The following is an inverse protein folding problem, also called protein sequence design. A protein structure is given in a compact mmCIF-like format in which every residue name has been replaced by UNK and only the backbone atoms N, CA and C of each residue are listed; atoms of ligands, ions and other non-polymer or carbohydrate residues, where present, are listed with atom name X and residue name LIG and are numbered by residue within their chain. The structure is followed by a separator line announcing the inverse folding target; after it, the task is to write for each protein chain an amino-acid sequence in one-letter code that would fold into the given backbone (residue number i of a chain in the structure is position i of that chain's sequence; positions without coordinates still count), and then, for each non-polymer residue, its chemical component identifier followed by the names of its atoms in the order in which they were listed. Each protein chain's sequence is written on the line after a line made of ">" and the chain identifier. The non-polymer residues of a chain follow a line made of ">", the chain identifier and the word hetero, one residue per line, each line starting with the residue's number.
data_IF_502287215720
#
_entry.id   IF_502287215720
#
_cell.length_a   1.000
_cell.length_b   1.000
_cell.length_c   1.000
_cell.angle_alpha   90.00
_cell.angle_beta   90.00
_cell.angle_gamma   90.00
#
_symmetry.space_group_name_H-M   'P 1'
#
loop_
_entity.id
_entity.type
_entity.pdbx_description
1 polymer ?
#
# COMPACT_ATOMS: atom_id res chain seq x y z
N UNK A 1 17.34 -4.57 -5.07
CA UNK A 1 16.11 -4.25 -4.56
C UNK A 1 16.53 -3.29 -3.83
N UNK A 2 15.79 -2.09 -3.50
CA UNK A 2 16.16 -0.67 -2.36
C UNK A 2 15.00 -1.01 -1.92
N UNK A 3 15.04 -1.51 -0.28
CA UNK A 3 13.83 -1.28 0.72
C UNK A 3 14.16 0.03 1.54
N UNK A 4 12.99 0.93 1.39
CA UNK A 4 12.79 1.86 2.49
C UNK A 4 11.80 1.18 3.97
N UNK A 5 12.83 1.29 4.92
CA UNK A 5 12.21 0.95 6.40
C UNK A 5 11.99 2.47 6.79
N UNK A 6 11.16 2.46 8.01
CA UNK A 6 10.91 3.15 9.30
C UNK A 6 11.46 2.46 10.47
N UNK A 7 11.84 0.87 10.34
CA UNK A 7 12.02 -0.25 11.88
C UNK A 7 13.17 -1.19 10.93
N UNK A 8 14.39 -0.52 10.43
CA UNK A 8 15.48 -1.38 10.44
C UNK A 8 15.78 -2.77 10.96
N UNK A 9 15.55 -2.13 12.16
CA UNK A 9 15.67 -3.32 13.33
C UNK A 9 14.76 -4.62 13.42
N UNK A 10 13.41 -4.29 13.64
CA UNK A 10 12.21 -5.23 12.60
C UNK A 10 12.12 -6.05 11.47
N UNK A 11 13.29 -5.35 10.44
CA UNK A 11 13.43 -6.04 8.81
C UNK A 11 14.39 -6.95 8.77
N UNK A 12 14.84 -7.30 10.13
CA UNK A 12 16.46 -7.48 9.87
C UNK A 12 16.68 -9.11 8.70
N UNK A 13 15.36 -9.97 9.08
CA UNK A 13 15.45 -10.93 8.29
C UNK A 13 15.69 -10.80 6.72
N UNK A 14 15.18 -9.39 6.47
CA UNK A 14 15.71 -9.30 4.65
C UNK A 14 17.51 -8.92 4.56
N UNK A 15 17.76 -8.51 5.67
CA UNK A 15 19.24 -8.06 5.51
C UNK A 15 20.15 -9.39 4.66
N UNK A 16 19.88 -11.07 5.39
CA UNK A 16 20.31 -12.18 4.64
C UNK A 16 20.35 -12.52 3.13
N UNK A 17 19.37 -11.32 2.37
CA UNK A 17 19.58 -11.47 1.27
C UNK A 17 20.50 -10.80 0.30
N UNK A 18 21.12 -11.55 -0.42
CA UNK A 18 22.07 -10.72 -1.05
C UNK A 18 21.90 -9.31 -2.18
N UNK A 19 20.98 -9.71 -2.55
CA UNK A 19 20.42 -8.18 -3.58
C UNK A 19 19.34 -7.56 -2.98
N UNK A 20 19.31 -7.41 -1.28
CA UNK A 20 18.02 -6.69 -0.83
C UNK A 20 19.32 -5.46 -0.22
N UNK A 21 18.93 -4.56 -0.97
CA UNK A 21 19.63 -2.60 0.25
C UNK A 21 18.61 -2.27 1.15
N UNK A 22 18.66 -2.55 2.09
CA UNK A 22 17.72 -1.90 3.28
C UNK A 22 18.40 -0.67 3.56
N UNK A 23 17.35 0.37 3.22
CA UNK A 23 17.27 2.23 3.48
C UNK A 23 16.39 2.36 4.68
N UNK A 24 17.01 2.74 5.87
CA UNK A 24 15.99 3.48 6.62
C UNK A 24 16.02 5.28 6.76
N UNK A 25 14.56 5.05 5.97
CA UNK A 25 14.12 6.12 5.67
C UNK A 25 12.77 6.97 5.89
N UNK A 26 12.16 7.71 5.90
CA UNK A 26 10.79 8.70 6.20
C UNK A 26 10.44 8.76 4.57
N UNK A 27 9.54 7.77 3.87
CA UNK A 27 8.94 7.89 2.61
C UNK A 27 7.94 9.32 2.59
N UNK A 28 7.78 9.87 4.26
CA UNK A 28 6.99 11.02 4.00
C UNK A 28 8.07 12.37 3.11
N UNK A 29 9.37 12.49 3.33
CA UNK A 29 10.19 13.56 3.07
C UNK A 29 10.69 13.34 1.83
N UNK A 30 10.76 14.06 0.99
CA UNK A 30 10.43 14.57 -0.66
C UNK A 30 11.98 14.32 -0.64
N UNK A 31 12.42 14.65 0.19
CA UNK A 31 14.27 14.56 0.15
C UNK A 31 14.68 13.31 -0.13
N UNK A 32 14.37 12.58 1.17
CA UNK A 32 14.51 11.29 0.92
C UNK A 32 14.19 10.49 0.20
N UNK A 33 12.74 10.62 -0.64
CA UNK A 33 11.88 10.12 -1.75
C UNK A 33 13.00 9.75 -3.10
N UNK A 34 13.37 11.40 -3.17
CA UNK A 34 14.01 11.44 -4.43
C UNK A 34 15.42 10.64 -4.12
N UNK A 35 15.82 10.42 -3.10
CA UNK A 35 18.05 10.55 -2.92
C UNK A 35 17.30 8.38 -3.14
N UNK A 36 16.03 7.81 -2.28
CA UNK A 36 15.97 6.79 -2.38
C UNK A 36 15.80 6.34 -4.04
N UNK A 37 14.73 7.41 -5.26
CA UNK A 37 14.45 6.64 -6.54
C UNK A 37 15.16 7.00 -7.34
N UNK A 38 16.61 7.57 -6.80
CA UNK A 38 18.13 7.94 -7.61
C UNK A 38 18.45 6.45 -8.27
N UNK A 39 18.71 6.40 -9.94
CA UNK A 39 19.05 5.32 -9.98
C UNK A 39 18.45 4.40 -10.16
N UNK A 40 16.92 4.09 -10.01
CA UNK A 40 15.92 3.53 -9.82
C UNK A 40 14.89 3.14 -11.07
N UNK A 41 14.71 2.14 -12.24
CA UNK A 41 14.27 1.57 -13.09
C UNK A 41 12.87 1.70 -12.37
N UNK A 42 12.22 1.10 -11.56
CA UNK A 42 11.03 0.97 -11.70
C UNK A 42 10.81 0.77 -10.02
N UNK A 43 9.85 1.65 -9.47
CA UNK A 43 9.26 2.17 -8.30
C UNK A 43 8.16 1.08 -8.04
N UNK A 44 8.11 0.85 -6.69
CA UNK A 44 6.89 -0.39 -5.94
C UNK A 44 6.43 -0.06 -4.91
N UNK A 45 5.08 0.94 -5.07
CA UNK A 45 4.57 1.37 -3.79
C UNK A 45 3.17 -0.06 -2.98
N UNK A 46 4.15 -0.42 -1.98
CA UNK A 46 3.08 -1.13 -1.35
C UNK A 46 2.88 -0.98 0.11
N UNK A 47 2.74 0.61 0.06
CA UNK A 47 2.56 1.42 0.94
C UNK A 47 0.47 1.30 1.26
N UNK A 48 0.25 0.90 2.52
CA UNK A 48 -1.10 1.02 3.49
C UNK A 48 -0.97 0.49 4.57
N UNK A 49 -2.62 1.19 4.81
CA UNK A 49 -2.32 0.95 6.52
C UNK A 49 -3.94 0.31 6.32
N UNK A 50 -4.27 -0.83 7.52
CA UNK A 50 -6.03 -1.06 7.60
C UNK A 50 -6.51 -0.30 8.57
N UNK A 51 -5.86 0.44 9.69
CA UNK A 51 -6.48 1.08 10.74
C UNK A 51 -5.55 2.34 10.81
N UNK A 52 -5.63 3.36 11.04
CA UNK A 52 -5.57 4.67 11.49
C UNK A 52 -5.49 4.84 12.96
N UNK A 53 -4.38 5.93 13.57
CA UNK A 53 -4.94 6.42 14.82
C UNK A 53 -5.70 7.70 14.24
N UNK A 54 -7.24 7.35 15.65
CA UNK A 54 -8.00 8.39 15.40
C UNK A 54 -8.95 7.97 14.40
N UNK A 55 -10.39 8.33 14.13
CA UNK A 55 -11.46 8.02 13.13
C UNK A 55 -11.70 8.85 12.28
N UNK A 56 -10.49 10.13 12.29
CA UNK A 56 -10.78 10.91 11.05
C UNK A 56 -10.64 10.90 9.52
N UNK A 57 -10.20 9.72 9.26
CA UNK A 57 -9.23 9.99 7.70
C UNK A 57 -7.72 9.99 7.67
N UNK A 58 -7.50 10.93 8.51
CA UNK A 58 -5.94 11.67 8.59
C UNK A 58 -4.97 10.73 7.54
N UNK A 59 -4.97 9.97 9.10
CA UNK A 59 -3.50 8.88 8.55
C UNK A 59 -3.78 7.87 7.10
N UNK A 60 -5.27 7.57 6.85
CA UNK A 60 -5.34 7.15 5.48
C UNK A 60 -4.90 8.28 4.44
N UNK A 61 -5.17 9.16 4.45
CA UNK A 61 -4.98 10.04 3.77
C UNK A 61 -3.35 10.52 3.57
N UNK A 62 -2.79 10.66 4.52
CA UNK A 62 -1.43 10.80 4.43
C UNK A 62 -0.75 9.39 4.01
N UNK A 63 -1.33 8.21 3.88
CA UNK A 63 -0.90 6.75 3.98
C UNK A 63 -0.76 6.51 2.55
N UNK A 64 -2.03 6.79 2.31
CA UNK A 64 -2.42 6.41 0.12
C UNK A 64 -2.69 7.94 -0.68
N UNK A 65 -2.82 9.04 -0.45
CA UNK A 65 -3.48 10.03 -1.46
C UNK A 65 -1.91 10.57 -1.32
N UNK A 66 -1.90 11.25 0.02
CA UNK A 66 -0.59 12.43 -0.25
C UNK A 66 0.69 11.44 -0.53
N UNK A 67 1.27 10.46 -0.07
CA UNK A 67 2.56 9.78 -0.55
C UNK A 67 2.87 9.09 -1.69
N UNK A 68 1.24 8.81 -2.58
CA UNK A 68 1.35 8.44 -3.80
C UNK A 68 1.28 9.18 -4.99
N UNK A 69 1.25 10.91 -4.52
CA UNK A 69 0.89 12.01 -5.26
C UNK A 69 3.15 12.56 -5.07
N UNK A 70 3.83 12.71 -3.59
CA UNK A 70 4.38 12.93 -3.85
C UNK A 70 5.39 11.89 -4.58
N UNK A 71 5.23 10.19 -4.28
CA UNK A 71 5.95 8.99 -4.99
C UNK A 71 5.93 9.51 -6.46
N UNK A 72 4.91 9.72 -7.17
CA UNK A 72 4.65 9.82 -8.43
C UNK A 72 5.76 10.87 -9.09
N UNK A 73 5.52 12.40 -8.43
CA UNK A 73 6.30 13.26 -8.47
C UNK A 73 7.80 12.83 -8.38
N UNK A 74 8.68 12.58 -7.71
CA UNK A 74 9.58 12.19 -7.33
C UNK A 74 10.28 10.82 -8.34
N UNK A 75 9.13 9.99 -8.47
CA UNK A 75 9.37 8.97 -9.84
C UNK A 75 9.99 9.94 -11.16
N UNK A 76 9.08 10.84 -11.30
CA UNK A 76 9.67 11.91 -12.44
C UNK A 76 10.54 12.40 -12.64
N UNK A 77 10.64 13.02 -11.83
CA UNK A 77 12.15 14.04 -11.37
C UNK A 77 13.55 13.30 -11.38
N UNK A 78 13.39 11.63 -10.89
CA UNK A 78 14.33 11.27 -10.97
C UNK A 78 14.40 10.35 -12.12
N UNK A 79 13.51 10.15 -13.42
CA UNK A 79 13.66 9.44 -14.04
C UNK A 79 13.37 7.63 -14.56
N UNK A 80 12.54 7.72 -13.08
CA UNK A 80 12.16 6.45 -12.96
C UNK A 80 11.09 6.26 -14.33
N UNK A 81 11.32 5.21 -14.93
CA UNK A 81 10.45 4.61 -15.76
C UNK A 81 8.84 4.06 -15.75
N UNK A 82 8.98 3.47 -14.39
CA UNK A 82 7.84 2.69 -14.05
C UNK A 82 7.57 2.74 -12.77
N UNK A 83 5.90 2.83 -12.64
CA UNK A 83 5.17 3.22 -11.17
C UNK A 83 4.75 1.98 -11.21
N UNK A 84 4.77 1.32 -10.14
CA UNK A 84 3.19 -0.18 -9.58
C UNK A 84 2.98 0.28 -8.61
N UNK A 85 1.40 1.06 -8.39
CA UNK A 85 0.94 0.98 -7.23
C UNK A 85 -0.15 0.14 -6.84
N UNK A 86 0.25 -0.39 -5.49
CA UNK A 86 -0.51 -1.17 -5.34
C UNK A 86 -2.05 -0.91 -4.46
N UNK A 87 -2.93 -0.79 -5.11
CA UNK A 87 -4.54 0.15 -4.38
C UNK A 87 -4.90 -1.53 -3.95
N UNK A 88 -6.75 -1.44 -4.23
CA UNK A 88 -7.66 -2.22 -3.63
C UNK A 88 -9.25 -2.64 -4.54
N UNK A 89 -9.79 -3.47 -4.07
CA UNK A 89 -10.80 -3.67 -5.27
C UNK A 89 -11.63 -3.10 -4.55
N UNK A 90 -12.81 -2.10 -6.26
CA UNK A 90 -13.96 -1.33 -5.45
C UNK A 90 -13.31 0.07 -4.43
N UNK A 91 -12.07 0.55 -4.67
CA UNK A 91 -11.40 2.11 -4.54
C UNK A 91 -12.31 2.88 -5.33
N UNK A 92 -12.62 3.59 -4.43
CA UNK A 92 -13.77 4.34 -4.91
C UNK A 92 -13.77 5.74 -3.99
N UNK A 93 -13.76 7.07 -4.56
CA UNK A 93 -13.56 8.04 -3.91
C UNK A 93 -14.56 8.62 -3.63
N UNK A 94 -16.08 8.00 -3.71
CA UNK A 94 -17.61 9.51 -3.78
C UNK A 94 -18.52 8.64 -2.94
N UNK A 95 -18.82 7.27 -2.92
CA UNK A 95 -19.68 6.70 -2.54
C UNK A 95 -18.99 5.72 -1.10
N UNK A 96 -17.96 5.42 -0.81
CA UNK A 96 -17.65 4.55 0.08
C UNK A 96 -17.90 5.05 1.16
N UNK A 97 -18.36 4.30 2.70
CA UNK A 97 -17.96 4.92 3.90
C UNK A 97 -16.75 4.72 4.56
N UNK A 98 -15.86 3.99 3.89
CA UNK A 98 -14.77 3.62 4.54
C UNK A 98 -13.41 4.66 3.59
N UNK A 99 -12.97 5.38 4.93
CA UNK A 99 -12.18 6.44 5.19
C UNK A 99 -10.80 5.77 3.66
N UNK A 100 -10.82 4.34 4.06
CA UNK A 100 -9.86 3.46 3.57
C UNK A 100 -9.82 3.39 2.09
N UNK A 101 -11.06 3.24 1.64
CA UNK A 101 -11.63 2.61 0.24
C UNK A 101 -11.39 4.09 -0.56
N UNK A 102 -12.37 5.21 0.30
CA UNK A 102 -11.89 6.49 -0.26
C UNK A 102 -10.54 7.20 -0.57
N UNK A 103 -9.38 7.21 0.47
CA UNK A 103 -8.44 7.01 0.09
C UNK A 103 -7.38 6.44 -1.08
N UNK A 104 -7.92 4.98 -0.97
CA UNK A 104 -7.29 4.54 -2.55
C UNK A 104 -7.88 4.93 -3.45
N UNK A 105 -8.81 5.22 -3.71
CA UNK A 105 -9.48 5.77 -4.93
C UNK A 105 -9.27 6.65 -5.31
N UNK A 106 -8.82 8.17 -4.43
CA UNK A 106 -8.70 9.16 -4.39
C UNK A 106 -6.98 9.36 -4.90
N UNK A 107 -5.77 7.90 -4.65
CA UNK A 107 -4.59 8.41 -4.46
C UNK A 107 -4.56 7.30 -6.42
N UNK A 108 -5.85 6.56 -6.65
CA UNK A 108 -5.82 6.15 -8.06
C UNK A 108 -6.14 7.00 -8.92
N UNK A 109 -6.91 8.01 -8.46
CA UNK A 109 -7.24 9.26 -9.52
C UNK A 109 -6.21 10.20 -9.64
N UNK A 110 -5.73 10.47 -8.70
CA UNK A 110 -4.78 11.35 -9.07
C UNK A 110 -3.50 10.59 -9.74
N UNK A 111 -3.08 9.55 -9.46
CA UNK A 111 -2.03 8.87 -10.27
C UNK A 111 -2.48 8.79 -11.71
N UNK A 112 -3.79 8.41 -12.23
CA UNK A 112 -4.25 8.23 -13.93
C UNK A 112 -4.52 9.61 -13.93
N UNK A 113 -4.85 10.65 -13.46
CA UNK A 113 -4.56 11.98 -13.65
C UNK A 113 -3.08 12.50 -13.95
N UNK A 114 -2.27 12.19 -13.72
CA UNK A 114 -0.84 12.61 -13.68
C UNK A 114 0.04 11.57 -14.56
N UNK A 115 -0.20 10.34 -15.01
CA UNK A 115 0.04 9.66 -15.64
C UNK A 115 0.12 10.07 -17.67
N UNK A 116 1.42 10.28 -17.89
CA UNK A 116 1.67 10.59 -19.30
C UNK A 116 2.56 9.65 -19.59
N UNK A 117 2.79 9.66 -20.61
CA UNK A 117 4.07 9.06 -21.88
C UNK A 117 5.26 8.53 -20.65
N UNK A 118 5.87 10.11 -20.07
CA UNK A 118 7.38 9.26 -19.38
C UNK A 118 7.08 8.41 -17.99
N UNK A 119 5.91 8.56 -17.52
CA UNK A 119 6.32 7.20 -16.66
C UNK A 119 4.79 6.32 -16.69
N UNK A 120 5.45 5.11 -16.79
CA UNK A 120 3.88 3.60 -17.03
C UNK A 120 3.76 3.49 -15.65
N UNK A 121 2.52 4.03 -15.40
CA UNK A 121 1.70 3.99 -14.50
C UNK A 121 1.01 2.29 -14.73
N UNK A 122 1.18 1.37 -13.42
CA UNK A 122 0.17 0.38 -13.33
C UNK A 122 -0.14 0.62 -11.84
N UNK A 123 -1.71 0.38 -11.98
CA UNK A 123 -2.40 0.02 -10.52
C UNK A 123 -3.05 -1.19 -9.83
N UNK A 124 -2.40 -2.22 -9.51
CA UNK A 124 -2.72 -3.40 -8.64
C UNK A 124 -4.40 -2.98 -7.88
N UNK A 125 -5.23 -3.80 -8.45
CA UNK A 125 -6.90 -3.79 -7.71
C UNK A 125 -6.96 -5.05 -7.11
N UNK A 126 -6.13 -4.97 -5.96
CA UNK A 126 -6.47 -7.29 -5.72
C UNK A 126 -7.50 -7.15 -4.10
N UNK A 127 -8.23 -8.23 -4.72
CA UNK A 127 -9.58 -8.23 -3.41
C UNK A 127 -8.82 -8.34 -1.97
N UNK A 128 -9.40 -9.08 -1.10
CA UNK A 128 -8.45 -9.46 -0.07
C UNK A 128 -7.50 -10.68 -0.19
N UNK A 129 -6.01 -10.13 0.28
CA UNK A 129 -5.18 -10.95 0.19
C UNK A 129 -4.65 -11.98 1.11
N UNK A 130 -4.61 -13.32 1.12
CA UNK A 130 -4.59 -13.80 1.89
C UNK A 130 -3.24 -15.10 2.21
N UNK A 131 -2.88 -15.58 3.20
CA UNK A 131 -1.23 -16.38 3.20
C UNK A 131 -1.18 -16.26 4.91
N UNK A 132 0.26 -16.90 4.71
CA UNK A 132 0.21 -17.69 6.13
C UNK A 132 0.30 -16.27 7.63
N UNK A 133 1.03 -14.86 6.99
CA UNK A 133 1.39 -13.81 8.45
C UNK A 133 0.06 -12.16 7.40
N UNK A 134 -1.26 -13.21 6.55
CA UNK A 134 -2.55 -12.18 6.49
C UNK A 134 -2.87 -11.27 8.20
N UNK A 135 -3.59 -10.94 7.75
CA UNK A 135 -4.18 -9.48 9.01
C UNK A 135 -6.04 -10.36 9.01
N UNK A 136 -6.19 -10.58 7.93
CA UNK A 136 -7.54 -9.87 7.97
C UNK A 136 -8.34 -11.62 8.07
N UNK A 137 -7.97 -12.82 7.65
CA UNK A 137 -8.23 -14.17 7.52
C UNK A 137 -7.66 -14.64 9.41
N UNK A 138 -6.64 -14.03 9.35
CA UNK A 138 -5.71 -15.20 10.73
C UNK A 138 -6.47 -14.09 11.82
N UNK A 139 -7.33 -12.80 11.48
CA UNK A 139 -7.71 -12.39 12.88
C UNK A 139 -8.94 -13.31 13.10
N UNK A 140 -9.63 -13.43 11.73
CA UNK A 140 -11.10 -14.06 11.83
C UNK A 140 -10.86 -15.36 12.72
N UNK A 141 -9.64 -15.94 12.19
CA UNK A 141 -9.48 -17.45 12.91
C UNK A 141 -8.96 -16.92 14.12
N UNK A 142 -8.16 -16.10 14.59
CA UNK A 142 -7.81 -15.71 16.21
C UNK A 142 -9.04 -15.83 16.88
N UNK A 143 -10.19 -15.20 16.74
CA UNK A 143 -11.42 -14.89 16.90
C UNK A 143 -12.17 -16.02 16.91
N UNK A 144 -12.39 -16.69 16.34
CA UNK A 144 -13.02 -18.20 16.49
C UNK A 144 -12.58 -19.02 17.13
N UNK A 145 -11.17 -19.37 17.62
CA UNK A 145 -10.67 -20.21 19.13
C UNK A 145 -11.29 -19.09 20.10
N UNK A 146 -11.71 -18.38 20.65
CA UNK A 146 -12.01 -17.55 21.85
C UNK A 146 -13.31 -17.29 21.89
N UNK A 147 -14.23 -16.95 20.63
CA UNK A 147 -15.72 -16.38 21.30
C UNK A 147 -16.52 -17.68 20.79
N UNK A 148 -17.55 -17.95 21.86
CA UNK A 148 -18.15 -18.57 21.67
C UNK A 148 -19.28 -18.61 20.15
N UNK A 149 -19.22 -17.28 19.95
CA UNK A 149 -20.28 -16.90 18.68
C UNK A 149 -19.36 -16.06 18.14
N UNK A 150 -19.30 -16.13 16.50
CA UNK A 150 -18.56 -15.32 15.64
C UNK A 150 -19.51 -13.85 15.07
N UNK A 151 -19.09 -12.63 15.65
CA UNK A 151 -19.89 -11.74 14.89
C UNK A 151 -19.81 -11.29 13.92
N UNK A 152 -20.67 -11.73 12.40
CA UNK A 152 -20.10 -11.47 11.09
C UNK A 152 -21.29 -10.02 10.72
N UNK A 153 -20.05 -8.79 10.66
CA UNK A 153 -20.47 -7.67 10.14
C UNK A 153 -21.13 -7.47 8.26
N UNK A 154 -21.97 -7.48 8.03
CA UNK A 154 -22.38 -7.09 6.47
C UNK A 154 -22.48 -8.54 5.79
N UNK A 155 -23.20 -9.63 6.79
CA UNK A 155 -23.13 -10.90 6.12
C UNK A 155 -23.42 -11.35 4.94
N UNK A 156 -23.97 -10.22 4.07
CA UNK A 156 -24.59 -10.53 2.46
C UNK A 156 -23.12 -9.95 1.90
N UNK A 157 -22.04 -10.05 1.85
CA UNK A 157 -20.91 -9.12 1.33
C UNK A 157 -20.39 -10.36 0.72
N UNK A 158 -19.83 -10.26 -0.93
CA UNK A 158 -19.23 -11.37 -1.10
C UNK A 158 -17.84 -10.84 -1.23
N UNK A 159 -16.48 -11.65 -1.30
CA UNK A 159 -15.66 -11.32 -1.34
C UNK A 159 -14.76 -12.37 -2.11
N UNK A 160 -14.20 -11.93 -2.68
CA UNK A 160 -12.65 -12.80 -4.23
C UNK A 160 -11.72 -13.08 -3.54
N UNK A 161 -10.98 -13.66 -2.34
CA UNK A 161 -9.92 -13.43 -2.00
C UNK A 161 -8.54 -13.94 -2.58
N UNK A 162 -7.65 -13.42 -2.87
CA UNK A 162 -6.42 -13.83 -3.89
C UNK A 162 -5.32 -14.49 -2.75
N UNK A 163 -4.59 -15.52 -3.60
CA UNK A 163 -3.52 -15.87 -2.48
C UNK A 163 -2.37 -15.16 -2.43
N UNK A 164 -1.17 -14.41 -1.64
CA UNK A 164 0.00 -13.83 -2.03
C UNK A 164 0.62 -14.41 -2.57
N UNK A 165 0.81 -15.87 -3.61
CA UNK A 165 1.79 -16.64 -4.03
C UNK A 165 1.30 -16.41 -5.64
N UNK A 166 0.21 -16.22 -5.87
CA UNK A 166 0.01 -16.12 -7.19
C UNK A 166 0.76 -14.72 -7.87
#
# INVERSE_FOLDING_TARGET
>A
VRIPTRNRQGARKLLVLPSVEMVQADVHDERSLSRLLSGSDIAINLVGIANEKGHRGKGFRIAHTELSKKLFTACQENGVERLIQLSTLKANTEHSSSYYLRTKGQAEKILKDLAGEELHLTIFQPSAIFGPEDTFINRIAASLRVLPVLPLPRPKTQLAPVFVGD
#
